data_IF_606683242766
#
_entry.id   IF_606683242766
#
_cell.length_a   1.000
_cell.length_b   1.000
_cell.length_c   1.000
_cell.angle_alpha   90.00
_cell.angle_beta   90.00
_cell.angle_gamma   90.00
#
_symmetry.space_group_name_H-M   'P 1'
#
loop_
_entity.id
_entity.type
_entity.pdbx_description
1 polymer ?
#
# COMPACT_ATOMS: atom_id res chain seq x y z
N UNK A 1 12.39 -4.86 13.68
CA UNK A 1 12.92 -3.79 12.47
C UNK A 1 13.52 -5.15 11.78
N UNK A 2 12.76 -4.71 10.08
CA UNK A 2 13.62 -5.15 8.70
C UNK A 2 15.41 -4.53 8.61
N UNK A 3 16.16 -4.71 8.49
CA UNK A 3 17.29 -4.44 8.17
C UNK A 3 17.23 -3.76 6.93
N UNK A 4 18.22 -2.99 6.42
CA UNK A 4 18.09 -1.52 5.31
C UNK A 4 18.05 -2.79 3.95
N UNK A 5 18.84 -4.02 3.90
CA UNK A 5 18.59 -4.81 3.14
C UNK A 5 17.61 -5.21 2.41
N UNK A 6 16.62 -5.60 3.82
CA UNK A 6 15.41 -6.05 3.82
C UNK A 6 14.37 -4.78 3.19
N UNK A 7 14.43 -4.01 3.37
CA UNK A 7 13.57 -2.81 3.34
C UNK A 7 13.59 -2.35 2.09
N UNK A 8 14.98 -2.38 1.37
CA UNK A 8 15.23 -2.25 -0.22
C UNK A 8 14.26 -3.27 -1.37
N UNK A 9 14.47 -4.64 -0.54
CA UNK A 9 14.03 -5.36 -1.30
C UNK A 9 11.65 -5.37 -1.31
N UNK A 10 11.60 -5.23 0.01
CA UNK A 10 9.89 -4.76 0.42
C UNK A 10 9.69 -3.61 -0.44
N UNK A 11 10.83 -2.52 -1.14
CA UNK A 11 10.37 -1.36 -2.43
C UNK A 11 10.01 -2.42 -3.33
N UNK A 12 11.51 -2.96 -3.75
CA UNK A 12 11.36 -3.62 -5.29
C UNK A 12 10.07 -4.55 -5.29
N UNK A 13 10.04 -5.08 -4.61
CA UNK A 13 8.61 -5.99 -4.66
C UNK A 13 7.39 -4.78 -4.68
N UNK A 14 7.43 -4.01 -4.05
CA UNK A 14 5.89 -2.84 -3.62
C UNK A 14 6.11 -1.81 -5.19
N UNK A 15 7.18 -1.80 -5.96
CA UNK A 15 7.24 -1.37 -7.37
C UNK A 15 6.28 -2.03 -8.14
N UNK A 16 6.61 -3.46 -8.81
CA UNK A 16 6.19 -4.33 -9.14
C UNK A 16 4.85 -4.65 -9.09
N UNK A 17 4.11 -4.13 -7.99
CA UNK A 17 2.79 -4.35 -7.66
C UNK A 17 2.19 -2.95 -8.59
N UNK A 18 3.21 -1.61 -8.22
CA UNK A 18 2.56 -0.49 -8.79
C UNK A 18 2.68 -0.70 -10.24
N UNK A 19 3.72 -1.56 -10.80
CA UNK A 19 3.83 -1.40 -12.68
C UNK A 19 2.37 -2.33 -12.87
N UNK A 20 1.88 -3.38 -11.95
CA UNK A 20 0.94 -3.85 -12.55
C UNK A 20 -0.75 -2.99 -12.18
N UNK A 21 -0.28 -2.08 -11.35
CA UNK A 21 -1.42 -1.45 -11.29
C UNK A 21 -1.40 0.15 -12.27
N UNK A 22 -0.48 0.37 -12.71
CA UNK A 22 0.03 1.81 -13.63
C UNK A 22 -0.62 1.03 -15.10
N UNK A 23 -0.39 -0.22 -15.28
CA UNK A 23 -0.71 -0.51 -16.67
C UNK A 23 -2.05 -1.30 -16.83
N UNK A 24 -2.95 -1.40 -15.60
CA UNK A 24 -4.20 -1.66 -15.51
C UNK A 24 -4.81 0.06 -15.83
N UNK A 25 -4.51 0.84 -15.15
CA UNK A 25 -4.83 2.18 -15.04
C UNK A 25 -4.47 2.91 -16.29
N UNK A 26 -3.82 2.25 -17.32
CA UNK A 26 -3.47 3.03 -18.99
C UNK A 26 -4.24 1.90 -19.82
N UNK A 27 -5.09 0.95 -19.46
CA UNK A 27 -6.31 0.69 -20.23
C UNK A 27 -7.24 1.29 -20.52
N UNK A 28 -7.41 1.24 -21.74
CA UNK A 28 -9.10 2.26 -22.57
C UNK A 28 -10.34 2.22 -21.67
N UNK A 29 -10.50 3.19 -21.40
CA UNK A 29 -11.66 3.54 -19.97
C UNK A 29 -11.88 2.73 -19.07
N UNK A 30 -10.76 2.23 -18.60
CA UNK A 30 -10.59 2.13 -16.80
C UNK A 30 -10.42 3.74 -15.98
N UNK A 31 -11.50 3.02 -15.25
CA UNK A 31 -11.48 4.01 -13.80
C UNK A 31 -9.99 4.05 -12.66
N UNK A 32 -9.51 5.23 -12.97
CA UNK A 32 -8.12 4.88 -11.39
C UNK A 32 -8.83 4.78 -10.21
N UNK A 33 -9.94 5.18 -9.64
CA UNK A 33 -10.49 4.53 -8.42
C UNK A 33 -10.63 3.57 -8.78
N UNK A 34 -11.38 2.52 -9.94
CA UNK A 34 -11.56 1.35 -9.72
C UNK A 34 -10.19 0.30 -9.90
N UNK A 35 -9.58 0.71 -10.00
CA UNK A 35 -7.80 0.24 -10.31
C UNK A 35 -7.37 0.19 -8.63
N UNK A 36 -7.50 1.62 -8.18
CA UNK A 36 -7.00 2.23 -6.67
C UNK A 36 -7.86 1.25 -5.83
N UNK A 37 -9.00 0.64 -6.03
CA UNK A 37 -9.94 -0.44 -5.12
C UNK A 37 -9.58 -1.57 -5.69
N UNK A 38 -9.47 -2.06 -6.41
CA UNK A 38 -9.03 -3.42 -6.98
C UNK A 38 -7.44 -3.47 -6.47
N UNK A 39 -6.10 -2.99 -6.27
CA UNK A 39 -5.13 -3.51 -5.32
C UNK A 39 -5.17 -3.35 -4.43
N UNK A 40 -5.93 -2.96 -3.06
CA UNK A 40 -6.53 -2.76 -1.97
C UNK A 40 -7.33 -4.17 -1.54
N UNK A 41 -8.04 -4.37 -2.39
CA UNK A 41 -8.61 -5.76 -2.58
C UNK A 41 -7.72 -6.87 -2.53
N UNK A 42 -6.78 -6.71 -3.70
CA UNK A 42 -5.79 -7.61 -3.56
C UNK A 42 -4.96 -7.52 -2.63
N UNK A 43 -4.34 -6.59 -2.11
CA UNK A 43 -3.51 -6.72 -0.71
C UNK A 43 -4.40 -7.22 0.69
N UNK A 44 -5.91 -7.28 0.67
CA UNK A 44 -6.27 -7.20 1.70
C UNK A 44 -6.56 -9.06 1.65
N UNK A 45 -6.84 -9.66 0.28
CA UNK A 45 -6.97 -11.08 0.30
C UNK A 45 -5.17 -11.94 0.44
N UNK A 46 -4.61 -11.25 0.07
CA UNK A 46 -2.67 -12.03 0.12
C UNK A 46 -2.51 -11.82 1.75
N UNK A 47 -2.92 -10.38 2.58
CA UNK A 47 -2.43 -10.59 3.84
C UNK A 47 -3.47 -11.75 4.68
N UNK A 48 -4.77 -11.55 4.65
CA UNK A 48 -5.78 -12.39 5.46
C UNK A 48 -5.11 -13.75 5.00
N UNK A 49 -4.35 -14.04 3.97
CA UNK A 49 -3.72 -15.36 3.41
C UNK A 49 -2.57 -15.42 4.36
N UNK A 50 -1.14 -14.55 4.46
CA UNK A 50 -0.49 -14.46 4.90
C UNK A 50 -0.89 -14.58 6.90
N UNK A 51 -1.70 -14.13 7.22
CA UNK A 51 -2.34 -14.40 8.54
C UNK A 51 -2.82 -15.71 8.88
N UNK A 52 -3.72 -16.37 8.08
CA UNK A 52 -3.69 -18.12 7.65
C UNK A 52 -2.46 -18.92 8.40
N UNK A 53 -1.66 -18.75 8.02
CA UNK A 53 -0.14 -19.35 7.91
C UNK A 53 0.78 -19.62 8.59
N UNK A 54 -0.24 -17.82 10.00
CA UNK A 54 1.02 -18.09 11.06
C UNK A 54 0.09 -18.05 12.39
N UNK A 55 -1.19 -18.61 12.05
CA UNK A 55 -1.74 -18.99 13.66
C UNK A 55 -2.78 -20.25 13.35
N UNK A 56 -2.52 -21.10 14.16
CA UNK A 56 -3.30 -22.23 13.94
C UNK A 56 -4.95 -21.92 14.66
N UNK A 57 -5.16 -20.74 15.25
CA UNK A 57 -6.82 -20.35 15.91
C UNK A 57 -6.23 -18.58 14.79
N UNK A 58 -7.19 -19.05 14.01
CA UNK A 58 -6.87 -17.25 13.27
C UNK A 58 -8.86 -16.77 13.64
N UNK A 59 -9.62 -17.39 14.47
CA UNK A 59 -10.83 -17.09 14.87
C UNK A 59 -10.39 -16.83 16.22
N UNK A 60 -9.05 -16.95 17.13
CA UNK A 60 -9.21 -16.32 17.92
C UNK A 60 -8.42 -15.23 17.85
N UNK A 61 -7.45 -14.78 17.09
CA UNK A 61 -6.59 -13.97 16.58
C UNK A 61 -7.09 -13.03 16.08
N UNK A 62 -8.11 -13.08 14.95
CA UNK A 62 -8.77 -12.01 13.94
C UNK A 62 -8.45 -11.12 14.51
N UNK A 63 -8.86 -10.43 15.40
CA UNK A 63 -9.38 -8.64 16.16
C UNK A 63 -7.35 -7.96 16.34
N UNK A 64 -6.64 -9.41 16.43
CA UNK A 64 -5.44 -8.61 16.86
C UNK A 64 -4.57 -8.48 15.33
N UNK A 65 -4.57 -9.44 14.82
CA UNK A 65 -4.51 -9.72 13.08
C UNK A 65 -4.82 -8.47 12.47
N UNK A 66 -6.09 -8.65 12.45
CA UNK A 66 -6.82 -7.17 11.55
C UNK A 66 -6.31 -5.61 12.06
N UNK A 67 -6.04 -5.47 13.58
CA UNK A 67 -5.59 -4.16 14.08
C UNK A 67 -3.84 -4.16 13.63
N UNK A 68 -3.51 -5.28 13.78
CA UNK A 68 -1.96 -5.38 13.22
C UNK A 68 -1.68 -4.72 11.65
N UNK A 69 -2.31 -5.29 10.77
CA UNK A 69 -2.51 -4.86 9.76
C UNK A 69 -3.51 -3.34 9.03
N UNK A 70 -3.87 -2.90 9.71
CA UNK A 70 -4.70 -2.06 9.54
C UNK A 70 -3.87 -1.01 10.02
N UNK A 71 -3.22 -1.07 10.97
CA UNK A 71 -2.03 -0.04 11.68
C UNK A 71 -1.34 0.31 10.44
N UNK A 72 -0.34 -1.14 10.43
CA UNK A 72 0.50 -0.94 9.40
C UNK A 72 0.19 -0.08 8.06
N UNK A 73 -0.89 -0.76 7.31
CA UNK A 73 -1.12 0.10 6.02
C UNK A 73 -1.81 1.72 6.60
N UNK A 74 -2.24 1.72 7.54
CA UNK A 74 -2.99 3.30 7.76
C UNK A 74 -1.20 4.41 8.00
N UNK A 75 -0.21 3.55 8.35
CA UNK A 75 1.22 4.75 8.52
C UNK A 75 1.40 4.84 7.16
N UNK A 76 1.92 3.59 6.51
CA UNK A 76 2.24 3.41 5.34
C UNK A 76 1.37 4.37 4.15
N UNK A 77 0.15 4.31 4.62
CA UNK A 77 -0.78 5.87 3.62
C UNK A 77 -0.45 6.92 4.23
N UNK A 78 -0.21 7.41 5.09
CA UNK A 78 -0.25 8.60 6.19
C UNK A 78 1.27 9.42 5.11
N UNK A 79 2.27 8.26 5.59
CA UNK A 79 3.54 8.90 4.98
C UNK A 79 3.70 9.37 3.25
N UNK A 80 3.10 8.59 2.65
CA UNK A 80 2.49 8.88 1.28
C UNK A 80 1.58 9.78 1.18
N UNK A 81 0.70 10.11 1.56
CA UNK A 81 -0.10 11.26 1.38
C UNK A 81 0.71 12.71 2.09
N UNK A 82 1.45 12.70 3.06
CA UNK A 82 2.19 13.56 3.63
C UNK A 82 3.62 14.39 2.37
N UNK A 83 4.25 12.73 1.80
CA UNK A 83 5.03 13.83 1.04
C UNK A 83 3.98 14.07 -0.56
N UNK A 84 3.07 13.37 -0.92
CA UNK A 84 2.49 14.52 -1.64
C UNK A 84 2.09 15.94 -1.31
N UNK A 85 1.31 16.11 -0.37
CA UNK A 85 1.25 17.67 0.78
C UNK A 85 2.55 18.10 0.12
N UNK A 86 4.02 17.48 0.72
CA UNK A 86 4.68 18.44 0.57
C UNK A 86 5.63 18.84 -0.92
N UNK A 87 5.00 18.19 -1.94
CA UNK A 87 5.08 18.12 -3.54
C UNK A 87 4.29 19.00 -3.62
N UNK A 88 3.06 18.95 -3.48
CA UNK A 88 2.24 19.90 -3.69
C UNK A 88 2.72 21.33 -3.55
N UNK A 89 2.94 21.66 -2.30
CA UNK A 89 3.58 23.00 -1.59
C UNK A 89 4.78 23.55 -2.37
N UNK A 90 5.62 22.48 -2.91
CA UNK A 90 6.87 23.08 -3.45
C UNK A 90 5.97 23.62 -4.99
N UNK A 91 5.36 22.55 -5.47
CA UNK A 91 5.13 23.15 -6.80
C UNK A 91 4.12 24.22 -6.80
N UNK A 92 3.29 25.04 -5.62
CA UNK A 92 2.40 25.89 -5.87
C UNK A 92 3.53 27.18 -5.78
N UNK A 93 4.85 26.85 -4.86
CA UNK A 93 5.69 28.33 -4.42
C UNK A 93 6.84 28.49 -5.74
N UNK A 94 6.96 27.34 -6.63
CA UNK A 94 7.15 27.43 -7.76
C UNK A 94 6.84 28.48 -8.75
N UNK A 95 5.27 28.31 -8.81
CA UNK A 95 4.26 28.98 -9.60
C UNK A 95 4.31 30.56 -9.34
N UNK A 96 4.98 31.04 -7.60
CA UNK A 96 4.81 32.33 -7.48
C UNK A 96 5.96 33.34 -7.45
N UNK A 97 6.62 32.64 -7.78
CA UNK A 97 7.74 33.86 -8.22
C UNK A 97 8.51 33.46 -10.16
#
# INVERSE_FOLDING_TARGET
MPSETEKQKIYEMADQFIDVANRLAAEPGQDLALVGAAIRYAAARFNAHEASLQTDDLAAEQMEVLSWFTDQYQKMLIDNIDQHIEIQKSRRSKVVN
#
